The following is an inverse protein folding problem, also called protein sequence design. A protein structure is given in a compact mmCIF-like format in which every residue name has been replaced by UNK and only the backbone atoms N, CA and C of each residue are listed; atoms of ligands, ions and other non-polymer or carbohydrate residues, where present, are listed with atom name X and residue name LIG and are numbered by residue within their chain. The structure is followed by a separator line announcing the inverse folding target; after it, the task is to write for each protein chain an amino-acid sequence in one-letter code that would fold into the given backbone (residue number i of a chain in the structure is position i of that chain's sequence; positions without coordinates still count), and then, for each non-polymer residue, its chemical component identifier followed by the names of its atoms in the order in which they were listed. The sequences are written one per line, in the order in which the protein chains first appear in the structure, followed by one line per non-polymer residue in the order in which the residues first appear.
data_IF_554196512620
#
_entry.id   IF_554196512620
#
_cell.length_a   1.000
_cell.length_b   1.000
_cell.length_c   1.000
_cell.angle_alpha   90.00
_cell.angle_beta   90.00
_cell.angle_gamma   90.00
#
_symmetry.space_group_name_H-M   'P 1'
#
loop_
_entity.id
_entity.type
_entity.pdbx_description
1 polymer ?
#
# COMPACT_ATOMS: atom_id res chain seq x y z
N UNK A 1 44.37 2.50 -48.67
CA UNK A 1 43.84 3.22 -46.84
C UNK A 1 42.81 3.23 -46.74
N UNK A 2 42.90 2.34 -45.70
CA UNK A 2 41.53 1.60 -44.80
C UNK A 2 42.08 1.92 -43.54
N UNK A 3 41.93 2.37 -42.58
CA UNK A 3 42.13 2.58 -41.24
C UNK A 3 41.26 3.70 -40.36
N UNK A 4 40.03 3.79 -40.54
CA UNK A 4 38.82 4.75 -39.99
C UNK A 4 37.69 4.41 -39.35
N UNK A 5 37.40 2.46 -39.10
CA UNK A 5 36.36 1.52 -39.00
C UNK A 5 36.16 1.81 -37.51
N UNK A 6 37.14 2.40 -36.78
CA UNK A 6 37.11 1.75 -35.14
C UNK A 6 36.67 2.59 -33.86
N UNK A 7 35.84 4.01 -34.51
CA UNK A 7 35.66 4.94 -33.62
C UNK A 7 33.52 4.49 -33.37
N UNK A 8 32.89 3.62 -32.60
CA UNK A 8 32.28 3.07 -31.98
C UNK A 8 31.65 4.52 -31.71
N UNK A 9 30.34 4.78 -31.58
CA UNK A 9 29.48 5.69 -30.48
C UNK A 9 29.44 6.02 -28.95
N UNK A 10 29.68 7.01 -28.59
CA UNK A 10 29.64 6.62 -27.17
C UNK A 10 28.79 5.83 -26.51
N UNK A 11 27.74 5.50 -26.66
CA UNK A 11 26.81 4.46 -25.77
C UNK A 11 27.42 3.20 -26.22
N UNK A 12 27.82 2.81 -27.31
CA UNK A 12 28.43 1.58 -27.70
C UNK A 12 29.92 1.12 -26.50
N UNK A 13 30.86 2.21 -27.03
CA UNK A 13 31.94 2.59 -26.14
C UNK A 13 31.38 1.45 -24.46
N UNK A 14 30.69 2.70 -24.01
CA UNK A 14 30.34 2.16 -22.92
C UNK A 14 29.62 1.26 -22.46
N UNK A 15 29.29 0.57 -23.48
CA UNK A 15 28.03 -0.68 -22.98
C UNK A 15 29.77 -2.10 -22.86
N UNK A 16 30.26 -1.67 -23.78
CA UNK A 16 31.31 -2.62 -24.49
C UNK A 16 32.38 -2.15 -23.27
N UNK A 17 32.35 -1.73 -22.48
CA UNK A 17 33.03 -1.40 -21.17
C UNK A 17 32.40 -2.21 -20.39
N UNK A 18 31.23 -1.75 -19.77
CA UNK A 18 30.78 -2.54 -18.84
C UNK A 18 30.58 -3.62 -19.04
N UNK A 19 30.44 -4.61 -20.43
CA UNK A 19 30.81 -6.08 -20.38
C UNK A 19 31.82 -6.20 -19.66
N UNK A 20 33.29 -5.69 -20.31
CA UNK A 20 34.52 -6.18 -20.08
C UNK A 20 34.66 -6.13 -18.59
N UNK A 21 34.22 -4.91 -18.12
CA UNK A 21 34.71 -4.59 -16.62
C UNK A 21 33.87 -5.23 -15.77
N UNK A 22 32.82 -5.87 -16.30
CA UNK A 22 31.43 -6.34 -15.39
C UNK A 22 31.97 -6.90 -13.99
N UNK A 23 32.61 -7.92 -14.14
CA UNK A 23 33.51 -8.24 -12.64
C UNK A 23 34.28 -7.09 -11.51
N UNK A 24 34.64 -6.43 -12.17
CA UNK A 24 35.47 -5.82 -11.53
C UNK A 24 34.47 -4.33 -10.79
N UNK A 25 33.73 -3.54 -11.42
CA UNK A 25 32.67 -3.16 -11.01
C UNK A 25 31.51 -3.49 -10.09
N UNK A 26 31.49 -4.76 -10.15
CA UNK A 26 30.38 -5.78 -9.14
C UNK A 26 30.74 -5.62 -8.42
N UNK A 27 31.93 -6.15 -8.38
CA UNK A 27 33.48 -6.62 -6.81
C UNK A 27 33.49 -5.19 -6.13
N UNK A 28 33.32 -4.36 -6.88
CA UNK A 28 33.99 -2.96 -5.99
C UNK A 28 32.53 -2.18 -5.59
N UNK A 29 31.49 -2.71 -5.98
CA UNK A 29 30.29 -2.00 -5.60
C UNK A 29 29.50 -2.40 -5.02
N UNK A 30 29.98 -3.85 -4.36
CA UNK A 30 29.02 -4.91 -3.60
C UNK A 30 29.40 -4.75 -2.05
N UNK A 31 30.60 -4.17 -1.88
CA UNK A 31 30.62 -3.24 -0.70
C UNK A 31 29.83 -2.19 -0.50
N UNK A 32 29.12 -1.46 -1.15
CA UNK A 32 27.96 -0.58 -0.30
C UNK A 32 26.95 -1.15 0.41
N UNK A 33 26.35 -0.02 1.11
CA UNK A 33 25.54 -0.44 2.38
C UNK A 33 23.88 -1.02 1.61
N UNK A 34 23.95 -0.81 0.85
CA UNK A 34 22.18 -1.16 0.13
C UNK A 34 22.59 -2.83 0.03
N UNK A 35 23.65 -3.26 -0.50
CA UNK A 35 23.77 -5.08 -0.20
C UNK A 35 24.31 -5.67 0.63
N UNK A 36 25.20 -4.81 1.68
CA UNK A 36 24.86 -5.69 3.11
C UNK A 36 24.32 -5.66 3.79
N UNK A 37 23.47 -5.13 3.85
CA UNK A 37 22.08 -5.06 4.49
C UNK A 37 21.04 -6.18 4.07
N UNK A 38 20.96 -6.21 2.58
CA UNK A 38 20.22 -7.36 2.15
C UNK A 38 20.62 -8.59 2.33
N UNK A 39 22.09 -8.86 1.93
CA UNK A 39 22.85 -10.15 1.51
C UNK A 39 24.24 -10.35 2.44
N UNK A 40 22.66 -10.25 3.91
CA UNK A 40 23.69 -10.60 4.86
C UNK A 40 24.74 -11.69 5.30
N UNK A 41 24.48 -12.50 4.51
CA UNK A 41 24.83 -14.33 4.68
C UNK A 41 25.72 -14.43 3.45
N UNK A 42 25.93 -14.19 2.57
CA UNK A 42 26.59 -13.69 1.17
C UNK A 42 27.41 -13.17 0.34
N UNK A 43 28.44 -12.47 0.56
CA UNK A 43 29.12 -11.81 -0.50
C UNK A 43 28.90 -11.82 -1.90
N UNK A 44 29.30 -13.04 -2.48
CA UNK A 44 28.87 -13.49 -3.55
C UNK A 44 27.67 -13.36 -3.88
N UNK A 45 26.41 -13.52 -3.46
CA UNK A 45 25.20 -13.10 -3.93
C UNK A 45 24.95 -11.79 -4.24
N UNK A 46 25.55 -10.62 -3.29
CA UNK A 46 25.66 -9.43 -3.37
C UNK A 46 26.48 -9.16 -4.80
N UNK A 47 27.74 -9.38 -4.68
CA UNK A 47 27.95 -9.67 -6.44
C UNK A 47 27.50 -9.98 -7.36
N UNK A 48 26.89 -11.00 -7.70
CA UNK A 48 25.92 -11.62 -8.66
C UNK A 48 24.69 -10.53 -9.04
N UNK A 49 24.34 -10.27 -7.79
CA UNK A 49 23.21 -9.28 -7.90
C UNK A 49 23.52 -7.62 -8.71
N UNK A 50 25.14 -7.34 -8.29
CA UNK A 50 25.54 -6.29 -8.71
C UNK A 50 25.92 -6.43 -10.47
N UNK A 51 26.05 -8.10 -10.55
CA UNK A 51 26.87 -7.96 -12.03
C UNK A 51 25.29 -7.71 -12.65
N UNK A 52 23.99 -8.23 -12.59
CA UNK A 52 22.88 -8.12 -13.20
C UNK A 52 21.96 -7.08 -13.69
N UNK A 53 22.81 -5.84 -12.50
CA UNK A 53 22.37 -4.50 -12.82
C UNK A 53 23.53 -4.07 -13.76
N UNK A 54 24.57 -4.18 -13.63
CA UNK A 54 25.62 -4.04 -14.80
C UNK A 54 25.23 -4.46 -16.24
N UNK A 55 24.74 -5.45 -16.19
CA UNK A 55 24.32 -6.08 -17.67
C UNK A 55 23.27 -5.22 -17.72
N UNK A 56 22.32 -5.03 -17.17
CA UNK A 56 21.09 -3.89 -17.48
C UNK A 56 21.73 -2.90 -17.43
N UNK A 57 22.25 -2.41 -17.78
CA UNK A 57 22.66 -0.95 -17.76
C UNK A 57 23.80 -1.42 -19.26
N UNK A 58 24.51 -2.67 -19.42
CA UNK A 58 25.46 -2.36 -20.71
C UNK A 58 23.91 -2.72 -21.93
N UNK A 59 22.95 -3.17 -21.37
CA UNK A 59 21.66 -3.26 -22.08
C UNK A 59 21.14 -2.10 -22.84
N UNK A 60 20.54 -0.85 -21.78
CA UNK A 60 20.26 0.47 -21.99
C UNK A 60 21.21 1.12 -23.02
N UNK A 61 22.67 1.29 -22.38
CA UNK A 61 23.56 1.68 -23.36
C UNK A 61 23.52 1.29 -24.69
N UNK A 62 23.57 -0.46 -25.13
CA UNK A 62 23.69 -0.53 -26.41
C UNK A 62 22.43 -0.01 -27.14
N UNK A 63 21.62 0.13 -26.22
CA UNK A 63 19.66 0.24 -27.33
C UNK A 63 19.84 2.30 -27.34
N UNK A 64 21.05 2.48 -26.73
CA UNK A 64 21.11 4.24 -27.29
C UNK A 64 20.45 5.02 -26.34
N UNK A 65 19.56 4.32 -25.71
CA UNK A 65 18.38 5.25 -24.92
C UNK A 65 18.75 5.32 -23.25
N UNK A 66 19.76 6.02 -22.72
CA UNK A 66 20.72 6.60 -21.70
C UNK A 66 19.70 7.57 -20.98
N UNK A 67 18.53 8.16 -21.05
CA UNK A 67 17.79 9.21 -20.55
C UNK A 67 16.59 8.57 -20.28
N UNK A 68 16.30 7.10 -21.03
CA UNK A 68 14.79 6.70 -21.21
C UNK A 68 14.62 5.88 -19.75
N UNK A 69 13.80 6.44 -18.91
CA UNK A 69 13.56 5.37 -17.88
C UNK A 69 12.82 4.58 -18.00
N UNK A 70 12.04 4.12 -19.43
CA UNK A 70 11.50 3.72 -19.44
C UNK A 70 11.84 2.11 -20.52
N UNK A 71 13.60 2.12 -20.81
CA UNK A 71 14.61 1.69 -21.72
C UNK A 71 14.17 0.28 -20.86
N UNK A 72 13.50 -1.23 -22.08
CA UNK A 72 13.21 -2.31 -21.28
C UNK A 72 14.53 -2.65 -20.87
N UNK A 73 15.69 -2.41 -20.87
CA UNK A 73 16.65 -3.00 -20.30
C UNK A 73 16.81 -2.63 -18.67
N UNK A 74 16.13 -1.22 -17.99
CA UNK A 74 15.52 -1.63 -16.97
C UNK A 74 14.43 -2.88 -16.27
N UNK A 75 14.19 -3.40 -16.60
CA UNK A 75 13.34 -4.38 -16.38
C UNK A 75 13.99 -5.52 -15.28
N UNK A 76 15.05 -5.75 -15.68
CA UNK A 76 15.25 -6.24 -14.50
C UNK A 76 15.76 -5.65 -13.26
N UNK A 77 16.23 -4.68 -13.89
CA UNK A 77 16.52 -3.69 -12.33
C UNK A 77 15.23 -3.67 -11.61
N UNK A 78 14.37 -3.27 -12.16
CA UNK A 78 13.33 -2.87 -11.41
C UNK A 78 12.62 -4.16 -10.58
N UNK A 79 13.12 -5.34 -11.40
CA UNK A 79 12.59 -6.87 -10.65
C UNK A 79 13.45 -6.77 -9.54
N UNK A 80 14.88 -6.84 -9.46
CA UNK A 80 15.70 -7.28 -8.66
C UNK A 80 15.49 -5.94 -7.66
N UNK A 81 16.32 -4.91 -8.17
CA UNK A 81 15.62 -3.62 -6.95
C UNK A 81 14.18 -3.43 -6.59
N UNK A 82 13.40 -3.64 -6.70
CA UNK A 82 12.35 -3.80 -6.01
C UNK A 82 12.00 -4.80 -4.87
N UNK A 83 12.83 -6.13 -4.60
CA UNK A 83 12.43 -7.28 -3.48
C UNK A 83 13.25 -6.50 -2.82
N UNK A 84 14.50 -5.27 -2.88
CA UNK A 84 15.46 -5.31 -2.11
C UNK A 84 15.01 -3.87 -1.21
N UNK A 85 14.10 -3.04 -2.35
CA UNK A 85 13.63 -1.69 -1.85
C UNK A 85 12.87 -2.17 -0.88
N UNK A 86 12.18 -3.10 -1.18
CA UNK A 86 10.64 -3.76 -0.25
C UNK A 86 11.56 -3.63 1.44
N UNK A 87 12.46 -4.58 1.12
CA UNK A 87 13.10 -5.03 2.07
C UNK A 87 13.49 -3.62 3.06
N UNK A 88 14.26 -2.70 2.58
CA UNK A 88 15.02 -1.45 2.75
C UNK A 88 13.70 -0.57 3.58
N UNK A 89 12.94 -0.35 3.16
CA UNK A 89 11.26 0.30 3.73
C UNK A 89 10.95 -0.31 5.02
N UNK A 90 11.08 -1.94 4.64
CA UNK A 90 10.54 -1.78 5.99
C UNK A 90 11.46 -1.82 7.47
N UNK A 91 12.49 -1.51 6.64
CA UNK A 91 14.15 -0.82 7.92
C UNK A 91 13.57 0.76 8.50
N UNK A 92 13.12 0.78 7.75
CA UNK A 92 12.97 2.31 7.88
C UNK A 92 13.80 3.60 6.26
N UNK A 93 14.34 2.91 5.62
CA UNK A 93 15.49 3.81 4.91
C UNK A 93 14.26 4.33 3.91
N UNK A 94 14.83 5.84 3.62
CA UNK A 94 13.68 6.51 2.73
C UNK A 94 14.10 5.99 0.91
N UNK A 95 13.41 6.19 0.32
CA UNK A 95 13.16 5.90 -1.36
C UNK A 95 14.60 6.79 -1.81
N UNK A 96 14.95 8.14 -1.45
CA UNK A 96 15.81 8.96 -1.46
C UNK A 96 17.28 8.26 -0.88
N UNK A 97 17.50 7.92 0.09
CA UNK A 97 18.56 7.43 0.48
C UNK A 97 18.87 5.72 0.10
N UNK A 98 18.40 5.12 -0.60
CA UNK A 98 18.39 3.91 -1.77
C UNK A 98 18.93 4.46 -2.80
N UNK A 99 18.09 5.43 -3.34
CA UNK A 99 18.49 5.84 -4.69
C UNK A 99 20.03 6.51 -4.48
N UNK A 100 20.20 7.10 -3.63
CA UNK A 100 22.24 7.61 -3.24
C UNK A 100 23.07 6.50 -2.66
N UNK A 101 22.57 5.46 -2.50
CA UNK A 101 23.26 4.14 -2.07
C UNK A 101 23.56 3.59 -3.49
N UNK A 102 22.60 3.07 -4.04
CA UNK A 102 22.53 2.63 -5.77
C UNK A 102 23.67 3.40 -6.70
N UNK A 103 23.76 4.73 -6.43
CA UNK A 103 24.67 5.90 -7.19
C UNK A 103 25.94 5.96 -6.34
N UNK A 104 26.09 4.92 -5.53
CA UNK A 104 27.55 4.68 -5.39
C UNK A 104 28.37 3.67 -6.16
N UNK A 105 27.83 3.14 -7.44
CA UNK A 105 28.22 2.80 -8.37
C UNK A 105 29.25 3.79 -9.28
N UNK A 106 28.50 5.13 -9.54
CA UNK A 106 29.01 5.64 -10.51
C UNK A 106 30.57 6.34 -9.80
N UNK A 107 31.31 5.87 -8.80
CA UNK A 107 32.87 6.35 -8.74
C UNK A 107 33.53 5.04 -9.03
N UNK A 108 33.44 3.72 -8.73
CA UNK A 108 34.06 2.44 -9.33
C UNK A 108 33.55 2.27 -10.83
N UNK A 109 32.57 2.84 -11.55
CA UNK A 109 32.48 2.36 -12.79
C UNK A 109 33.09 3.89 -13.47
N UNK A 110 33.09 4.89 -12.98
CA UNK A 110 33.94 6.25 -13.79
C UNK A 110 35.24 6.08 -13.76
N UNK A 111 36.13 5.72 -12.53
CA UNK A 111 37.47 5.11 -12.53
C UNK A 111 37.63 4.22 -13.40
N UNK A 112 37.11 2.77 -13.71
CA UNK A 112 37.65 1.85 -14.62
C UNK A 112 37.32 2.64 -15.99
N UNK A 113 36.27 3.12 -15.98
CA UNK A 113 36.34 3.49 -17.62
C UNK A 113 37.49 4.23 -17.80
N UNK A 114 37.50 5.57 -17.08
CA UNK A 114 38.94 6.41 -17.40
C UNK A 114 40.01 5.33 -17.88
N UNK A 115 39.94 4.18 -17.10
CA UNK A 115 41.69 3.18 -17.69
C UNK A 115 41.23 2.88 -18.97
N UNK A 116 40.19 2.91 -19.42
CA UNK A 116 40.08 2.52 -20.87
C UNK A 116 40.74 3.21 -21.86
N UNK A 117 41.00 4.42 -21.45
CA UNK A 117 41.66 5.97 -22.10
C UNK A 117 43.09 6.17 -21.88
N UNK A 118 44.11 5.54 -22.82
CA UNK A 118 45.11 6.16 -22.64
C UNK A 118 45.27 8.03 -22.73
N UNK A 119 44.38 8.74 -22.72
CA UNK A 119 44.38 10.30 -22.85
C UNK A 119 42.82 10.19 -22.43
N UNK A 120 43.00 10.86 -21.37
CA UNK A 120 41.60 11.05 -20.74
C UNK A 120 40.78 12.65 -21.14
N UNK A 121 41.70 13.45 -22.17
CA UNK A 121 41.15 14.55 -22.62
C UNK A 121 40.65 14.58 -24.07
N UNK A 122 40.65 12.61 -24.72
CA UNK A 122 40.40 12.72 -25.97
C UNK A 122 38.89 12.71 -25.67
N UNK A 123 38.37 13.59 -27.09
CA UNK A 123 36.71 13.36 -27.17
C UNK A 123 35.48 12.47 -26.69
N UNK A 124 36.73 11.13 -27.30
CA UNK A 124 35.47 9.90 -27.26
C UNK A 124 35.90 9.70 -25.86
N UNK A 125 36.82 10.02 -24.90
CA UNK A 125 36.92 9.66 -23.63
C UNK A 125 35.96 10.38 -22.79
N UNK A 126 35.61 11.76 -23.27
CA UNK A 126 34.89 12.51 -22.25
C UNK A 126 33.51 12.35 -22.46
N UNK A 127 33.10 12.21 -24.10
CA UNK A 127 31.64 11.65 -24.37
C UNK A 127 31.33 10.69 -23.77
N UNK A 128 32.02 9.31 -23.42
CA UNK A 128 31.53 7.77 -23.14
C UNK A 128 31.40 8.42 -21.34
N UNK A 129 32.41 9.27 -20.81
CA UNK A 129 32.20 9.60 -19.46
C UNK A 129 30.68 10.43 -19.08
N UNK A 130 30.58 11.16 -20.04
CA UNK A 130 29.49 11.70 -20.31
C UNK A 130 28.15 10.77 -20.32
N UNK A 131 28.24 9.44 -21.06
CA UNK A 131 27.26 8.83 -21.82
C UNK A 131 27.06 7.66 -20.19
N UNK A 132 27.87 7.61 -19.38
CA UNK A 132 27.53 6.25 -18.22
C UNK A 132 27.54 7.63 -17.08
N UNK A 133 27.22 8.70 -17.27
CA UNK A 133 27.29 9.75 -15.97
C UNK A 133 25.68 9.55 -16.65
N UNK A 134 25.19 9.98 -17.51
CA UNK A 134 23.83 10.11 -17.97
C UNK A 134 23.08 8.89 -17.88
N UNK A 135 23.47 7.40 -17.86
CA UNK A 135 22.92 6.33 -17.87
C UNK A 135 22.91 5.70 -16.25
N UNK A 136 23.65 6.27 -15.40
CA UNK A 136 23.80 6.16 -13.85
C UNK A 136 22.79 7.28 -13.64
N UNK A 137 22.87 8.31 -13.67
CA UNK A 137 21.22 9.55 -13.72
C UNK A 137 19.81 8.92 -13.78
N UNK A 138 19.77 8.06 -15.06
CA UNK A 138 18.65 7.28 -15.44
C UNK A 138 18.44 6.23 -14.11
N UNK A 139 19.11 5.34 -14.34
CA UNK A 139 19.11 4.26 -12.99
C UNK A 139 18.76 4.74 -12.05
N UNK A 140 19.24 6.23 -11.18
CA UNK A 140 18.71 6.38 -10.01
C UNK A 140 17.49 6.68 -9.71
N UNK A 141 17.06 7.45 -10.82
CA UNK A 141 15.62 8.27 -11.63
C UNK A 141 14.47 6.49 -11.80
N UNK A 142 15.13 5.59 -12.09
CA UNK A 142 14.13 4.06 -12.04
C UNK A 142 14.05 3.52 -10.67
N UNK A 143 15.38 3.65 -9.65
CA UNK A 143 15.49 3.22 -8.61
C UNK A 143 14.32 4.11 -8.10
N UNK A 144 14.78 5.11 -8.01
CA UNK A 144 13.11 5.97 -7.28
C UNK A 144 11.86 5.66 -7.51
N UNK A 145 12.03 5.81 -8.29
CA UNK A 145 10.20 5.59 -9.48
C UNK A 145 10.09 4.11 -8.74
N UNK A 146 10.79 3.07 -8.79
CA UNK A 146 10.52 1.88 -8.26
C UNK A 146 10.23 1.64 -6.90
N UNK A 147 10.92 2.64 -5.70
CA UNK A 147 11.13 2.75 -4.28
C UNK A 147 9.54 3.25 -4.11
N UNK A 148 9.30 4.22 -5.32
CA UNK A 148 7.53 5.11 -4.65
C UNK A 148 6.84 4.31 -5.06
N UNK A 149 6.88 3.78 -6.07
CA UNK A 149 5.62 2.52 -6.24
C UNK A 149 5.47 1.19 -5.53
N UNK A 150 6.37 1.22 -4.72
CA UNK A 150 6.53 0.06 -3.91
C UNK A 150 5.85 0.27 -2.59
N UNK A 151 6.52 1.85 -1.95
CA UNK A 151 5.70 2.28 -0.81
C UNK A 151 4.31 2.47 -1.21
N UNK A 152 4.22 3.27 -2.31
CA UNK A 152 2.11 3.48 -2.97
C UNK A 152 1.45 1.91 -2.47
N UNK A 153 2.07 1.32 -3.20
CA UNK A 153 1.65 -0.70 -3.22
C UNK A 153 1.07 -1.13 -2.23
N UNK A 154 2.58 -0.70 -0.74
CA UNK A 154 2.25 -1.05 0.25
C UNK A 154 1.23 -0.35 1.84
N UNK A 155 1.23 1.23 1.21
CA UNK A 155 0.31 2.37 1.82
C UNK A 155 -1.38 1.95 1.31
N UNK A 156 -1.98 1.03 0.08
CA UNK A 156 -2.87 0.84 -0.21
C UNK A 156 -3.33 -0.56 0.38
N UNK A 157 -2.26 -1.55 0.15
CA UNK A 157 -2.60 -3.09 0.95
C UNK A 157 -2.97 -3.04 2.13
N UNK A 158 -2.45 -1.64 3.47
CA UNK A 158 -2.45 -1.14 4.36
C UNK A 158 -3.67 -0.64 4.87
N UNK A 159 -4.25 -0.12 4.03
CA UNK A 159 -5.43 0.46 3.54
C UNK A 159 -6.71 -0.13 3.75
N UNK A 160 -6.14 -1.25 2.89
CA UNK A 160 -7.34 -2.18 2.22
C UNK A 160 -7.19 -3.37 3.71
N UNK A 161 -6.85 -3.55 4.43
CA UNK A 161 -5.95 -4.15 5.50
C UNK A 161 -6.98 -3.44 6.67
N UNK A 162 -6.86 -2.26 6.92
CA UNK A 162 -7.58 -1.56 7.93
C UNK A 162 -9.40 -1.62 7.55
N UNK A 163 -9.41 -1.46 6.08
CA UNK A 163 -10.82 -1.42 5.82
C UNK A 163 -11.90 -2.79 6.22
N UNK A 164 -10.65 -3.90 5.92
CA UNK A 164 -11.57 -5.52 6.09
C UNK A 164 -11.80 -5.47 7.25
N UNK A 165 -10.68 -4.57 9.04
CA UNK A 165 -11.28 -4.86 10.30
C UNK A 165 -12.23 -3.59 10.44
N UNK A 166 -12.52 -2.87 9.64
CA UNK A 166 -13.38 -1.65 9.98
C UNK A 166 -14.82 -1.67 10.66
N UNK A 167 -15.66 -3.19 10.16
CA UNK A 167 -16.85 -2.77 10.83
C UNK A 167 -17.19 -4.58 11.30
N UNK A 168 -16.58 -4.71 12.31
CA UNK A 168 -16.72 -6.13 12.59
C UNK A 168 -18.71 -6.26 12.94
N UNK A 169 -19.03 -7.46 12.52
CA UNK A 169 -20.46 -7.69 12.78
C UNK A 169 -20.62 -8.82 13.76
N UNK A 170 -21.18 -7.95 14.42
CA UNK A 170 -21.11 -9.01 15.94
C UNK A 170 -22.41 -9.93 16.29
N UNK A 171 -22.25 -10.98 16.96
CA UNK A 171 -23.96 -11.50 17.20
C UNK A 171 -23.95 -11.78 18.82
N UNK A 172 -24.67 -10.71 19.06
CA UNK A 172 -25.49 -10.71 19.97
C UNK A 172 -26.04 -11.39 21.14
N UNK A 173 -27.39 -11.75 20.37
CA UNK A 173 -28.19 -13.25 20.43
C UNK A 173 -28.29 -13.53 19.67
N UNK A 174 -28.76 -14.92 19.99
CA UNK A 174 -30.02 -15.92 18.89
C UNK A 174 -31.25 -14.88 18.10
N UNK A 175 -31.00 -14.73 16.86
CA UNK A 175 -31.72 -14.26 15.80
C UNK A 175 -31.36 -12.65 16.19
N UNK A 176 -30.38 -12.12 16.62
CA UNK A 176 -30.00 -11.06 16.85
C UNK A 176 -28.56 -10.25 16.62
N UNK A 177 -28.12 -9.42 15.78
CA UNK A 177 -26.80 -8.87 15.09
C UNK A 177 -26.46 -7.48 15.35
N UNK A 178 -25.77 -7.14 15.55
CA UNK A 178 -24.99 -5.77 15.90
C UNK A 178 -23.60 -5.35 15.19
N UNK A 179 -23.86 -3.87 14.70
CA UNK A 179 -23.28 -3.24 13.58
C UNK A 179 -22.53 -1.86 14.34
N UNK A 180 -21.45 -1.81 15.19
CA UNK A 180 -20.88 -1.01 15.69
C UNK A 180 -19.84 0.18 15.00
N UNK A 181 -20.53 1.57 14.38
CA UNK A 181 -20.04 2.31 13.79
C UNK A 181 -18.97 2.99 14.65
N UNK A 182 -17.83 3.15 14.71
CA UNK A 182 -16.74 3.70 14.94
C UNK A 182 -16.03 4.67 14.90
N UNK A 183 -15.77 5.74 14.41
CA UNK A 183 -14.70 7.21 13.76
C UNK A 183 -16.32 7.71 12.42
N UNK A 184 -15.09 8.16 11.51
CA UNK A 184 -15.72 8.88 10.59
C UNK A 184 -16.39 7.95 9.33
N UNK A 185 -17.86 8.19 8.84
CA UNK A 185 -18.09 7.10 8.20
C UNK A 185 -18.48 8.37 7.10
N UNK A 186 -18.18 7.36 5.91
CA UNK A 186 -17.99 7.85 4.54
C UNK A 186 -18.67 6.66 3.19
N UNK A 187 -18.89 7.15 2.49
CA UNK A 187 -19.50 6.26 1.30
C UNK A 187 -19.17 5.02 0.73
N UNK A 188 -17.70 5.61 0.98
CA UNK A 188 -17.13 3.58 0.67
C UNK A 188 -17.40 3.00 1.63
N UNK A 189 -16.89 3.29 2.79
CA UNK A 189 -17.03 2.27 4.47
C UNK A 189 -18.70 2.10 4.94
N UNK A 190 -19.62 2.97 4.29
CA UNK A 190 -21.17 3.06 4.97
C UNK A 190 -21.23 1.18 3.71
N UNK A 191 -21.04 1.40 2.44
CA UNK A 191 -21.15 0.39 1.30
C UNK A 191 -20.66 -1.06 2.19
N UNK A 192 -19.42 -0.68 2.66
CA UNK A 192 -18.70 -2.57 3.18
C UNK A 192 -19.79 -2.40 4.36
N UNK A 193 -20.23 -1.86 5.28
CA UNK A 193 -21.26 -1.64 6.52
C UNK A 193 -22.28 -2.62 6.12
N UNK A 194 -23.17 -2.01 4.97
CA UNK A 194 -24.19 -2.84 4.33
C UNK A 194 -23.95 -4.02 3.81
N UNK A 195 -22.75 -4.25 3.20
CA UNK A 195 -22.76 -5.66 2.67
C UNK A 195 -22.36 -6.61 3.69
N UNK A 196 -21.87 -6.30 4.96
CA UNK A 196 -21.21 -6.96 5.74
C UNK A 196 -22.47 -7.37 6.78
N UNK A 197 -23.51 -6.32 6.68
CA UNK A 197 -24.83 -6.28 7.58
C UNK A 197 -25.54 -7.58 6.91
N UNK A 198 -25.69 -7.29 5.13
CA UNK A 198 -26.83 -8.09 4.40
C UNK A 198 -26.13 -9.52 4.61
N UNK A 199 -24.75 -10.00 4.90
CA UNK A 199 -24.50 -11.12 4.79
C UNK A 199 -24.39 -11.61 6.24
N UNK A 200 -24.29 -10.84 7.19
CA UNK A 200 -24.57 -11.87 8.88
C UNK A 200 -25.62 -12.00 9.16
N UNK A 201 -26.67 -11.27 8.19
CA UNK A 201 -28.28 -11.49 8.28
C UNK A 201 -28.59 -12.78 7.67
N UNK A 202 -28.22 -13.12 6.89
CA UNK A 202 -27.96 -14.31 6.41
C UNK A 202 -27.57 -15.49 6.75
N UNK A 203 -26.29 -15.36 7.44
CA UNK A 203 -25.57 -16.13 7.91
C UNK A 203 -25.99 -16.92 9.42
N UNK A 204 -26.66 -15.66 9.91
CA UNK A 204 -26.95 -16.06 11.72
C UNK A 204 -28.28 -16.14 11.60
N UNK A 205 -28.76 -15.77 10.41
CA UNK A 205 -30.59 -15.93 10.08
C UNK A 205 -31.26 -14.67 11.33
N UNK A 206 -30.45 -14.02 10.86
CA UNK A 206 -31.25 -12.56 12.12
C UNK A 206 -32.36 -12.39 11.99
N UNK A 207 -33.22 -12.05 12.67
CA UNK A 207 -34.42 -11.30 12.76
C UNK A 207 -34.47 -9.53 13.15
N UNK A 208 -33.17 -9.52 14.09
CA UNK A 208 -33.13 -8.19 14.37
C UNK A 208 -31.57 -7.98 14.03
N UNK A 209 -30.97 -6.58 13.61
CA UNK A 209 -29.95 -5.93 13.54
C UNK A 209 -29.84 -4.56 13.69
N UNK A 210 -28.85 -4.38 15.10
CA UNK A 210 -28.77 -2.69 15.73
C UNK A 210 -27.79 -2.14 15.26
N UNK A 211 -27.62 -0.89 14.30
CA UNK A 211 -27.09 -0.01 13.97
C UNK A 211 -26.41 0.96 15.28
N UNK A 212 -25.30 0.44 15.54
CA UNK A 212 -24.97 1.45 16.61
C UNK A 212 -23.99 2.55 15.89
N UNK A 213 -24.51 4.03 16.50
CA UNK A 213 -23.81 4.93 15.98
C UNK A 213 -23.47 5.87 16.78
N UNK A 214 -23.20 5.48 18.06
CA UNK A 214 -22.87 5.92 19.32
C UNK A 214 -21.03 6.46 19.09
N UNK A 215 -20.41 5.97 18.18
CA UNK A 215 -18.64 5.97 18.00
C UNK A 215 -18.66 7.04 16.58
N UNK A 216 -20.29 7.76 15.69
CA UNK A 216 -19.83 8.19 14.91
C UNK A 216 -20.36 10.15 15.33
N UNK A 217 -19.16 11.15 14.69
CA UNK A 217 -18.96 12.17 15.55
C UNK A 217 -19.92 13.15 14.83
N UNK A 218 -20.04 13.22 13.49
CA UNK A 218 -21.07 14.07 12.50
C UNK A 218 -21.81 13.11 11.10
N UNK A 219 -23.06 13.15 11.02
CA UNK A 219 -23.50 12.78 9.72
C UNK A 219 -24.15 13.83 8.81
N UNK A 220 -23.52 13.26 7.86
CA UNK A 220 -24.07 14.59 6.70
C UNK A 220 -25.33 13.78 6.00
N UNK A 221 -25.46 14.69 4.83
CA UNK A 221 -26.26 14.28 3.86
C UNK A 221 -26.36 12.81 3.31
N UNK A 222 -25.11 12.84 2.41
CA UNK A 222 -24.52 11.20 2.34
C UNK A 222 -24.63 10.33 3.14
N UNK A 223 -24.10 10.04 4.36
CA UNK A 223 -24.15 8.95 4.95
C UNK A 223 -25.64 8.53 5.84
N UNK A 224 -25.82 10.16 6.00
CA UNK A 224 -27.99 9.25 6.31
C UNK A 224 -28.47 9.17 5.32
N UNK A 225 -28.24 9.26 4.06
CA UNK A 225 -29.03 8.41 2.77
C UNK A 225 -28.34 6.91 2.77
N UNK A 226 -26.78 6.77 3.00
CA UNK A 226 -26.85 5.33 2.97
C UNK A 226 -27.04 4.61 4.11
N UNK A 227 -26.64 5.21 5.25
CA UNK A 227 -27.70 4.13 6.76
C UNK A 227 -29.25 4.04 5.73
N UNK A 228 -29.88 4.86 5.85
CA UNK A 228 -31.59 4.43 5.39
C UNK A 228 -31.51 3.91 4.45
N UNK A 229 -30.50 3.67 3.32
CA UNK A 229 -30.46 2.18 2.31
C UNK A 229 -30.01 1.19 2.97
N UNK A 230 -29.38 1.38 3.91
CA UNK A 230 -28.80 0.16 4.99
C UNK A 230 -29.82 -0.60 5.31
N UNK A 231 -30.47 0.29 6.70
CA UNK A 231 -31.88 -0.02 7.28
C UNK A 231 -33.49 -0.74 6.07
N UNK A 232 -33.21 -0.19 4.50
CA UNK A 232 -34.13 -0.62 3.82
C UNK A 232 -33.61 -2.13 3.20
N UNK A 233 -32.15 -2.42 3.17
CA UNK A 233 -31.99 -3.30 2.80
C UNK A 233 -32.42 -4.31 3.58
N UNK A 234 -32.13 -4.33 4.76
CA UNK A 234 -32.14 -5.34 5.82
C UNK A 234 -33.10 -5.56 6.31
N UNK A 235 -34.68 -4.65 5.90
CA UNK A 235 -35.80 -4.93 5.80
C UNK A 235 -36.13 -5.39 4.52
N UNK A 236 -35.63 -5.66 3.40
CA UNK A 236 -35.96 -6.71 2.41
C UNK A 236 -35.49 -8.08 2.72
N UNK A 237 -34.22 -7.99 3.58
CA UNK A 237 -33.78 -9.56 3.86
C UNK A 237 -34.37 -9.86 5.07
N UNK A 238 -35.56 -9.54 5.60
CA UNK A 238 -36.61 -9.69 6.75
C UNK A 238 -36.27 -9.90 8.13
N UNK A 239 -35.27 -8.66 7.95
CA UNK A 239 -34.51 -8.08 9.76
C UNK A 239 -35.04 -6.84 9.88
N UNK A 240 -35.40 -6.93 11.01
CA UNK A 240 -35.89 -5.34 11.84
C UNK A 240 -34.54 -5.04 12.14
N UNK A 241 -34.35 -3.01 11.79
CA UNK A 241 -33.36 -2.58 11.80
C UNK A 241 -33.58 -1.82 13.11
N UNK A 242 -33.05 -1.75 13.84
CA UNK A 242 -32.96 -0.78 15.17
C UNK A 242 -31.58 0.36 14.98
N UNK A 243 -31.92 1.54 15.09
CA UNK A 243 -30.94 2.48 15.09
C UNK A 243 -30.42 2.77 16.85
N UNK A 244 -29.15 2.77 17.40
CA UNK A 244 -28.47 3.42 18.54
C UNK A 244 -27.57 4.21 18.43
N UNK A 245 -27.98 4.71 19.41
CA UNK A 245 -26.54 5.97 19.92
C UNK A 245 -26.72 7.17 18.99
N UNK A 246 -27.97 7.53 18.82
CA UNK A 246 -28.17 8.82 17.86
C UNK A 246 -27.86 10.23 19.39
N UNK A 247 -27.00 10.60 18.96
CA UNK A 247 -26.86 11.94 19.96
C UNK A 247 -27.75 12.93 19.34
N UNK A 248 -27.77 13.99 20.36
CA UNK A 248 -28.28 15.30 20.16
C UNK A 248 -28.09 16.34 18.56
N UNK A 249 -26.41 16.20 18.75
CA UNK A 249 -26.23 16.82 17.00
C UNK A 249 -27.21 16.13 15.86
N UNK A 250 -26.49 15.22 15.92
CA UNK A 250 -27.29 14.05 14.90
C UNK A 250 -28.42 13.98 14.22
N UNK A 251 -29.30 13.89 15.72
CA UNK A 251 -30.72 14.09 15.63
C UNK A 251 -31.42 15.58 14.57
N UNK A 252 -30.37 16.68 15.31
CA UNK A 252 -30.81 17.87 14.87
C UNK A 252 -31.01 17.76 12.48
N UNK A 253 -29.44 17.00 12.45
CA UNK A 253 -28.98 17.28 11.32
C UNK A 253 -30.08 16.00 10.26
N UNK A 254 -30.41 15.04 10.64
CA UNK A 254 -31.45 14.34 10.56
C UNK A 254 -32.40 14.94 10.36
N UNK A 255 -33.08 15.58 11.25
CA UNK A 255 -34.37 17.00 10.71
C UNK A 255 -34.00 17.87 10.04
N UNK A 256 -33.01 18.51 9.85
CA UNK A 256 -32.94 19.48 8.92
C UNK A 256 -32.98 19.09 7.36
N UNK A 257 -32.29 18.02 7.47
CA UNK A 257 -31.71 16.99 5.87
C UNK A 257 -33.40 17.16 5.26
N UNK A 258 -34.35 16.54 6.35
CA UNK A 258 -35.35 16.38 5.96
C UNK A 258 -35.51 15.10 5.55
N UNK A 259 -34.78 14.04 6.67
CA UNK A 259 -34.39 12.77 6.30
C UNK A 259 -35.94 12.35 7.24
N UNK A 260 -36.60 11.19 6.35
CA UNK A 260 -37.96 11.02 7.95
C UNK A 260 -37.43 9.14 8.04
N UNK A 261 -37.28 9.33 9.01
CA UNK A 261 -36.75 7.68 9.97
C UNK A 261 -38.24 7.45 10.23
N UNK A 262 -39.47 7.68 9.64
CA UNK A 262 -40.45 7.36 10.29
C UNK A 262 -40.77 6.10 10.96
N UNK A 263 -40.10 4.82 9.79
CA UNK A 263 -40.17 3.90 10.12
C UNK A 263 -39.21 2.81 10.22
N UNK A 264 -38.11 3.36 10.81
CA UNK A 264 -36.93 3.07 11.46
C UNK A 264 -36.71 3.43 13.15
N UNK A 265 -36.60 2.07 14.07
CA UNK A 265 -36.96 2.43 15.13
C UNK A 265 -35.45 2.97 15.95
N UNK A 266 -35.83 3.48 16.92
CA UNK A 266 -34.27 3.90 17.43
C UNK A 266 -34.39 3.72 18.98
N UNK A 267 -33.19 3.77 19.35
CA UNK A 267 -32.99 3.54 20.61
C UNK A 267 -32.06 4.22 21.47
N UNK A 268 -31.82 4.91 22.47
CA UNK A 268 -30.87 5.34 23.34
C UNK A 268 -29.44 5.13 23.30
N UNK A 269 -29.13 3.50 23.60
CA UNK A 269 -27.76 2.78 23.94
C UNK A 269 -27.94 1.61 22.98
N UNK A 270 -27.05 0.72 22.43
CA UNK A 270 -26.77 -0.22 22.09
C UNK A 270 -27.74 -1.16 23.50
N UNK A 271 -27.56 -1.23 24.53
CA UNK A 271 -27.87 -1.90 26.00
C UNK A 271 -29.78 -1.91 25.48
N UNK A 272 -30.41 -0.78 25.26
CA UNK A 272 -31.95 -0.86 25.37
C UNK A 272 -32.07 -1.21 23.88
N UNK A 273 -31.83 -0.90 22.61
CA UNK A 273 -32.04 -1.74 21.83
C UNK A 273 -31.95 -3.30 21.67
N UNK A 274 -30.51 -4.38 22.40
CA UNK A 274 -30.40 -5.69 22.74
C UNK A 274 -31.86 -5.78 23.78
N UNK A 275 -31.92 -4.91 24.82
CA UNK A 275 -33.41 -5.37 25.50
C UNK A 275 -34.73 -5.48 25.02
N UNK A 276 -34.73 -4.58 23.95
CA UNK A 276 -35.88 -4.47 23.48
C UNK A 276 -36.21 -5.55 22.31
N UNK A 277 -34.80 -5.88 21.31
CA UNK A 277 -34.45 -7.62 20.81
C UNK A 277 -35.21 -8.80 21.72
N UNK A 278 -34.67 -8.65 22.83
CA UNK A 278 -35.01 -9.66 23.74
C UNK A 278 -36.69 -9.65 23.83
N UNK A 279 -37.09 -8.50 24.15
CA UNK A 279 -38.47 -8.70 24.80
C UNK A 279 -39.47 -8.95 23.60
N UNK A 280 -38.88 -8.64 22.63
CA UNK A 280 -40.01 -8.96 21.39
C UNK A 280 -39.48 -10.65 20.88
N UNK A 281 -38.74 -10.97 21.34
CA UNK A 281 -38.56 -12.51 21.40
C UNK A 281 -38.94 -13.86 22.46
N UNK A 282 -39.85 -12.46 23.61
CA UNK A 282 -40.31 -13.35 24.89
C UNK A 282 -39.39 -13.47 26.07
N UNK A 283 -38.02 -13.10 25.98
CA UNK A 283 -36.74 -13.21 27.19
C UNK A 283 -37.06 -11.61 28.01
N UNK A 284 -36.95 -11.67 29.35
CA UNK A 284 -37.15 -10.83 30.20
C UNK A 284 -35.54 -10.98 30.52
N UNK A 285 -34.89 -9.63 31.02
CA UNK A 285 -34.00 -9.20 31.65
C UNK A 285 -34.26 -8.73 32.99
N UNK A 286 -34.15 -9.71 34.04
CA UNK A 286 -34.07 -9.00 35.13
C UNK A 286 -32.47 -8.98 36.23
N UNK A 287 -32.69 -8.08 36.69
CA UNK A 287 -31.67 -8.23 38.29
C UNK A 287 -31.72 -9.21 39.05
N UNK A 288 -30.79 -10.16 39.27
CA UNK A 288 -30.60 -10.86 40.22
C UNK A 288 -30.98 -10.74 41.44
N UNK A 289 -32.32 -10.83 42.42
CA UNK A 289 -31.96 -10.64 43.50
C UNK A 289 -30.55 -10.77 44.30
N UNK A 290 -30.32 -9.75 45.11
CA UNK A 290 -28.82 -9.74 45.84
C UNK A 290 -28.73 -10.23 47.61
N UNK A 291 -30.24 -10.64 47.13
CA UNK A 291 -30.88 -11.46 48.61
C UNK A 291 -30.53 -12.95 48.97
N UNK A 292 -30.39 -13.73 47.52
CA UNK A 292 -30.64 -14.84 47.46
C UNK A 292 -29.29 -15.66 47.50
N UNK A 293 -28.65 -14.56 47.18
CA UNK A 293 -26.56 -15.36 47.60
C UNK A 293 -26.30 -15.28 48.84
N UNK A 294 -26.90 -15.22 49.87
CA UNK A 294 -26.70 -14.83 51.25
C UNK A 294 -27.16 -15.89 51.93
N UNK A 295 -27.40 -17.37 51.86
CA UNK A 295 -27.38 -18.71 52.31
C UNK A 295 -27.06 -19.71 51.98
#
# INVERSE_FOLDING_TARGET
MPEQDATGSAPRVVSSFLERRREQIAQRWADAPLFRSVFTVSRDEAVEACKAVVDSLSDVAVSGRLEDITAPGFLPVRDQLGRMTQTRTLSGSTPSQIADEVAGLRVPAVELLREEFPDATAAQAQESVLALTLLLGTLRLVVMETALDANAELIERQRQQLLEVATPVIKLWEGTVAVPLIGTLDSARSQVVMESLLEAIVDQRARYAILDITGVPTVDSLVAQHLMKTVAAARLMGAECIVSGIRPAIAQTIVQLGIDLGTVLTRASLADALAYTLGQQGIEVSRADASASAR
#
